data_IF_154468214144
#
_entry.id   IF_154468214144
#
_cell.length_a   1.000
_cell.length_b   1.000
_cell.length_c   1.000
_cell.angle_alpha   90.00
_cell.angle_beta   90.00
_cell.angle_gamma   90.00
#
_symmetry.space_group_name_H-M   'P 1'
#
loop_
_entity.id
_entity.type
_entity.pdbx_description
1 polymer ?
#
# COMPACT_ATOMS: atom_id res chain seq x y z
N UNK A 1 15.44 -1.40 -10.41
CA UNK A 1 13.87 -1.43 -10.57
C UNK A 1 13.43 -0.71 -11.88
N UNK A 2 12.51 -0.16 -11.59
CA UNK A 2 11.80 0.58 -12.83
C UNK A 2 12.44 1.99 -13.15
N UNK A 3 12.63 2.96 -14.37
CA UNK A 3 12.96 3.67 -14.18
C UNK A 3 12.38 5.10 -13.54
N UNK A 4 12.55 6.07 -13.09
CA UNK A 4 11.97 7.17 -12.00
C UNK A 4 10.89 7.50 -13.27
N UNK A 5 11.17 8.12 -14.28
CA UNK A 5 10.43 8.52 -15.76
C UNK A 5 9.63 7.79 -16.00
N UNK A 6 9.38 6.62 -15.77
CA UNK A 6 8.71 5.67 -16.32
C UNK A 6 7.45 6.13 -16.17
N UNK A 7 6.85 5.89 -17.00
CA UNK A 7 4.92 6.85 -17.06
C UNK A 7 4.15 5.53 -15.73
N UNK A 8 4.31 4.39 -16.08
CA UNK A 8 3.83 3.43 -14.80
C UNK A 8 4.89 3.32 -13.25
N UNK A 9 6.08 4.33 -13.61
CA UNK A 9 6.32 3.93 -12.46
C UNK A 9 5.66 5.10 -10.63
N UNK A 10 5.36 4.43 -9.67
CA UNK A 10 4.97 5.44 -8.68
C UNK A 10 5.67 7.02 -8.75
N UNK A 11 6.14 6.91 -8.69
CA UNK A 11 6.87 8.67 -8.78
C UNK A 11 6.28 9.41 -9.94
N UNK A 12 6.17 9.03 -11.34
CA UNK A 12 5.51 9.26 -12.51
C UNK A 12 3.86 9.04 -12.34
N UNK A 13 3.09 8.65 -11.65
CA UNK A 13 1.51 8.34 -11.03
C UNK A 13 1.56 9.67 -10.40
N UNK A 14 2.39 9.83 -9.13
CA UNK A 14 2.01 10.80 -8.02
C UNK A 14 2.34 12.04 -8.99
N UNK A 15 3.37 12.42 -9.47
CA UNK A 15 4.11 13.66 -9.82
C UNK A 15 2.61 14.15 -10.99
N UNK A 16 2.60 13.16 -12.15
CA UNK A 16 1.61 13.47 -13.03
C UNK A 16 -0.10 13.41 -12.02
N UNK A 17 -0.24 13.14 -11.85
CA UNK A 17 -1.75 12.76 -10.91
C UNK A 17 -2.22 13.96 -9.64
N UNK A 18 -1.11 14.45 -9.01
CA UNK A 18 -1.62 15.19 -7.93
C UNK A 18 -0.18 15.95 -7.76
N UNK A 19 1.16 15.90 -7.35
CA UNK A 19 2.16 16.76 -7.06
C UNK A 19 2.03 17.68 -7.89
N UNK A 20 2.20 17.72 -8.91
CA UNK A 20 2.21 19.15 -10.04
C UNK A 20 1.10 19.79 -9.98
N UNK A 21 -0.29 19.36 -9.28
CA UNK A 21 -1.26 20.51 -9.67
C UNK A 21 -2.25 21.10 -8.29
N UNK A 22 -0.85 21.25 -7.81
CA UNK A 22 -1.06 21.51 -5.74
C UNK A 22 0.12 22.44 -5.82
N UNK A 23 0.08 23.26 -4.57
CA UNK A 23 1.35 23.96 -4.41
C UNK A 23 2.22 23.20 -2.89
N UNK A 24 2.09 22.07 -2.94
CA UNK A 24 3.51 21.32 -2.50
C UNK A 24 4.69 21.50 -2.82
N UNK A 25 5.52 21.84 -1.52
CA UNK A 25 7.49 22.06 -2.07
C UNK A 25 7.52 20.62 -2.26
N UNK A 26 8.48 20.19 -3.52
CA UNK A 26 8.64 19.02 -3.70
C UNK A 26 9.73 18.29 -2.36
N UNK A 27 10.37 19.05 -2.12
CA UNK A 27 11.30 19.19 -0.86
C UNK A 27 10.40 17.93 -0.05
N UNK A 28 8.89 18.23 0.51
CA UNK A 28 8.39 17.93 1.36
C UNK A 28 7.38 16.40 0.71
N UNK A 29 7.50 16.13 -0.36
CA UNK A 29 7.14 15.03 -1.09
C UNK A 29 8.05 13.74 -1.26
N UNK A 30 7.85 12.59 -0.45
CA UNK A 30 9.14 11.72 -0.05
C UNK A 30 8.64 10.32 -0.51
N UNK A 31 9.05 9.83 -1.70
CA UNK A 31 8.86 8.54 -2.86
C UNK A 31 10.00 7.62 -2.64
N UNK A 32 9.92 6.46 -1.95
CA UNK A 32 11.01 5.25 -2.29
C UNK A 32 11.76 5.22 -3.17
N UNK A 33 12.64 4.90 -3.09
CA UNK A 33 13.78 5.08 -4.21
C UNK A 33 13.87 3.51 -4.87
N UNK A 34 13.19 3.15 -6.09
CA UNK A 34 13.28 1.39 -6.74
C UNK A 34 14.48 1.28 -7.03
N UNK A 35 15.56 2.13 -7.21
CA UNK A 35 17.03 2.43 -7.89
C UNK A 35 18.09 2.24 -6.97
N UNK A 36 17.57 2.94 -5.66
CA UNK A 36 18.74 3.03 -4.75
C UNK A 36 19.69 1.65 -5.45
N UNK A 37 20.92 2.08 -5.31
CA UNK A 37 22.03 1.02 -5.10
C UNK A 37 22.15 -0.09 -3.89
N UNK A 38 21.69 0.74 -2.45
CA UNK A 38 21.52 0.10 -1.64
C UNK A 38 19.94 0.15 -0.95
N UNK A 39 19.39 -0.95 -1.63
CA UNK A 39 17.46 -1.28 -1.46
C UNK A 39 17.23 -0.61 0.49
N UNK A 40 18.23 -1.96 0.73
CA UNK A 40 18.26 -1.82 2.98
C UNK A 40 18.45 -0.28 3.30
N UNK A 41 19.22 0.24 2.68
CA UNK A 41 19.54 1.64 3.26
C UNK A 41 18.81 2.74 3.02
N UNK A 42 18.31 2.82 1.46
CA UNK A 42 17.07 3.41 1.24
C UNK A 42 15.60 2.77 2.28
N UNK A 43 15.31 2.00 2.51
CA UNK A 43 14.10 1.56 3.43
C UNK A 43 14.36 2.09 4.95
N UNK A 44 15.54 2.24 5.56
CA UNK A 44 15.73 2.71 6.70
C UNK A 44 16.06 4.27 6.98
N UNK A 45 16.39 4.78 5.81
CA UNK A 45 16.66 6.40 5.17
C UNK A 45 14.66 6.69 5.37
N UNK A 46 14.06 6.15 4.65
CA UNK A 46 12.85 6.29 4.41
C UNK A 46 12.26 6.27 5.99
N UNK A 47 12.30 5.36 6.79
CA UNK A 47 11.74 5.20 8.27
C UNK A 47 12.29 6.29 8.99
N UNK A 48 13.59 6.47 9.00
CA UNK A 48 14.04 8.12 9.76
C UNK A 48 12.99 9.14 9.18
N UNK A 49 13.32 9.54 7.85
CA UNK A 49 12.42 10.32 7.36
C UNK A 49 10.85 10.37 8.09
N UNK A 50 10.22 9.46 8.12
CA UNK A 50 9.01 9.45 8.97
C UNK A 50 9.24 10.09 10.30
N UNK A 51 10.28 9.34 10.92
CA UNK A 51 10.63 9.80 12.69
C UNK A 51 10.61 11.51 12.56
N UNK A 52 11.93 11.64 11.80
CA UNK A 52 12.22 13.59 12.10
C UNK A 52 11.62 13.91 11.46
N UNK A 53 10.00 13.19 10.68
CA UNK A 53 9.25 14.34 10.33
C UNK A 53 7.61 14.18 12.02
N UNK A 54 8.26 13.63 12.93
CA UNK A 54 7.36 12.92 14.01
C UNK A 54 6.29 12.30 13.54
N UNK A 55 6.51 11.23 12.95
CA UNK A 55 5.37 10.37 12.55
C UNK A 55 4.34 10.55 11.41
N UNK A 56 2.99 10.15 11.00
CA UNK A 56 2.34 9.79 10.07
C UNK A 56 1.11 10.71 10.73
N UNK A 57 0.77 11.69 10.27
CA UNK A 57 -0.45 12.10 11.06
C UNK A 57 -2.24 11.11 10.31
N UNK A 58 -2.01 11.34 9.21
CA UNK A 58 -3.07 10.47 8.46
C UNK A 58 -2.70 9.74 7.37
N UNK A 59 -2.34 8.20 7.41
CA UNK A 59 -2.06 7.16 6.48
C UNK A 59 -3.45 6.96 5.15
N UNK A 60 -3.27 7.46 4.44
CA UNK A 60 -4.82 6.72 3.02
C UNK A 60 -3.48 5.97 2.44
N UNK A 61 -5.05 4.70 2.57
CA UNK A 61 -4.29 3.58 1.48
C UNK A 61 -5.44 2.99 1.24
N UNK A 62 -5.37 1.90 0.10
CA UNK A 62 -6.14 0.90 -0.27
C UNK A 62 -6.12 -0.74 0.42
N UNK A 63 -7.05 -1.38 -0.20
CA UNK A 63 -7.24 -2.89 -0.07
C UNK A 63 -7.17 -3.61 -1.13
N UNK A 64 -5.66 -4.66 -1.48
CA UNK A 64 -5.66 -5.31 -2.67
C UNK A 64 -6.62 -6.79 -2.40
N UNK A 65 -7.02 -7.14 -3.88
CA UNK A 65 -8.15 -8.30 -3.68
C UNK A 65 -7.42 -9.45 -2.96
N UNK A 66 -6.15 -9.39 -2.53
CA UNK A 66 -5.91 -10.58 -1.64
C UNK A 66 -5.84 -9.76 0.01
N UNK A 67 -6.04 -8.61 -0.01
CA UNK A 67 -6.89 -8.02 1.53
C UNK A 67 -5.44 -7.22 1.61
N UNK A 68 -3.91 -7.37 0.90
CA UNK A 68 -2.67 -6.42 1.63
C UNK A 68 -3.04 -4.79 1.32
N UNK A 69 -2.10 -4.37 2.22
CA UNK A 69 -2.20 -2.76 2.60
C UNK A 69 -0.23 -2.86 2.37
N UNK A 70 -0.61 -1.47 1.09
CA UNK A 70 0.86 -1.18 0.47
C UNK A 70 1.74 -2.54 -0.43
N UNK A 71 2.73 -3.13 -0.43
CA UNK A 71 2.90 -4.40 -0.90
C UNK A 71 3.15 -5.28 -0.18
N UNK A 72 2.72 -5.33 1.58
CA UNK A 72 2.42 -6.00 2.32
C UNK A 72 1.73 -7.62 2.03
N UNK A 73 2.37 -8.28 1.19
CA UNK A 73 1.51 -9.70 0.38
C UNK A 73 1.46 -10.48 1.40
N UNK A 74 0.55 -11.20 1.56
CA UNK A 74 -0.06 -12.46 2.55
C UNK A 74 1.05 -13.06 3.08
N UNK A 75 1.21 -13.37 4.01
CA UNK A 75 2.26 -14.00 5.00
C UNK A 75 3.23 -12.86 5.49
N UNK A 76 2.88 -12.07 5.19
CA UNK A 76 3.90 -10.53 5.17
C UNK A 76 3.82 -10.55 7.37
N UNK A 77 4.70 -10.06 8.11
CA UNK A 77 4.85 -9.82 9.58
C UNK A 77 3.60 -8.58 9.70
N UNK A 78 2.47 -8.39 10.74
CA UNK A 78 1.69 -7.45 11.51
C UNK A 78 2.50 -6.73 11.65
N UNK A 79 3.83 -6.62 12.00
CA UNK A 79 4.77 -5.27 12.97
C UNK A 79 6.29 -5.13 11.52
N UNK A 80 6.52 -5.45 10.86
CA UNK A 80 6.87 -5.46 9.38
C UNK A 80 7.16 -3.65 9.52
N UNK A 81 8.67 -3.56 9.27
CA UNK A 81 8.66 -1.97 8.58
C UNK A 81 9.19 -2.01 7.23
N UNK A 82 9.38 -1.15 6.99
CA UNK A 82 9.80 -0.52 5.65
C UNK A 82 11.04 -1.90 5.01
N UNK A 83 10.36 -2.31 3.92
CA UNK A 83 11.58 -3.08 2.94
C UNK A 83 11.23 -3.94 1.53
N UNK A 84 12.22 -4.32 1.45
CA UNK A 84 11.88 -4.89 -0.28
C UNK A 84 10.86 -5.75 -0.02
N UNK A 85 10.03 -5.87 -0.52
CA UNK A 85 9.49 -7.39 -0.95
C UNK A 85 9.17 -7.86 -2.59
N UNK A 86 9.09 -9.13 -2.33
CA UNK A 86 8.76 -9.80 -3.75
C UNK A 86 7.52 -10.19 -3.80
N UNK A 87 6.80 -9.53 -4.98
CA UNK A 87 5.12 -9.34 -5.64
C UNK A 87 5.00 -10.73 -5.88
N UNK A 88 3.60 -11.10 -5.58
CA UNK A 88 2.86 -12.50 -5.57
C UNK A 88 2.79 -12.30 -6.99
N UNK A 89 2.30 -13.91 -7.28
CA UNK A 89 1.88 -13.96 -8.75
C UNK A 89 0.39 -13.17 -9.06
N UNK A 90 -0.61 -13.33 -7.92
CA UNK A 90 -1.59 -12.72 -8.63
C UNK A 90 -1.40 -10.46 -8.40
N UNK A 91 -0.35 -10.01 -7.70
CA UNK A 91 -0.20 -8.70 -8.09
C UNK A 91 0.59 -8.79 -9.13
N UNK A 92 1.33 -9.93 -10.04
CA UNK A 92 2.19 -9.44 -11.39
C UNK A 92 1.09 -9.28 -12.24
N UNK A 93 0.09 -10.58 -12.15
CA UNK A 93 -1.29 -10.80 -13.49
C UNK A 93 -2.30 -9.39 -13.11
N UNK A 94 -2.50 -8.80 -12.07
CA UNK A 94 -3.16 -7.29 -11.73
C UNK A 94 -2.39 -6.28 -12.58
N UNK A 95 -1.20 -5.94 -12.70
CA UNK A 95 -0.51 -5.30 -12.81
C UNK A 95 -0.01 -5.14 -14.36
N UNK A 96 0.01 -6.40 -14.88
CA UNK A 96 0.35 -6.42 -16.40
C UNK A 96 -0.74 -5.87 -17.01
N UNK A 97 -1.38 -5.78 -17.12
CA UNK A 97 -2.56 -4.35 -17.65
C UNK A 97 -1.62 -2.87 -18.15
N UNK A 98 -0.88 -2.42 -17.30
CA UNK A 98 0.09 -1.48 -17.07
C UNK A 98 1.17 -1.49 -17.78
N UNK A 99 1.55 -3.13 -18.11
CA UNK A 99 2.69 -2.96 -18.85
C UNK A 99 2.11 -3.83 -20.27
N UNK A 100 1.17 -3.13 -20.91
CA UNK A 100 1.24 -4.02 -22.15
C UNK A 100 0.69 -5.23 -22.03
N UNK A 101 -0.31 -5.61 -21.11
CA UNK A 101 -0.60 -7.33 -20.54
C UNK A 101 0.98 -7.91 -20.89
N UNK A 102 2.02 -7.64 -20.86
CA UNK A 102 3.33 -8.17 -20.50
C UNK A 102 3.88 -8.64 -19.34
N UNK A 103 3.36 -9.65 -18.71
CA UNK A 103 3.91 -10.53 -17.63
C UNK A 103 5.38 -10.01 -17.09
N UNK A 104 6.25 -10.36 -18.48
CA UNK A 104 8.06 -9.94 -18.24
C UNK A 104 8.36 -8.69 -17.79
N UNK A 105 7.77 -7.36 -18.18
CA UNK A 105 8.09 -6.22 -17.56
C UNK A 105 7.66 -5.71 -16.07
N UNK A 106 6.44 -6.26 -15.75
CA UNK A 106 6.50 -6.08 -14.43
C UNK A 106 7.32 -6.33 -13.18
N UNK A 107 7.95 -5.67 -12.63
CA UNK A 107 8.74 -4.95 -11.57
C UNK A 107 8.67 -6.76 -10.61
N UNK A 108 9.71 -7.55 -10.44
CA UNK A 108 9.52 -9.02 -9.58
C UNK A 108 9.57 -8.28 -8.20
N UNK A 109 9.87 -6.99 -7.71
CA UNK A 109 10.13 -6.96 -6.62
C UNK A 109 9.39 -5.21 -6.43
N UNK A 110 9.15 -4.78 -5.35
CA UNK A 110 8.77 -3.21 -5.10
C UNK A 110 9.72 -2.94 -3.77
N UNK A 111 9.90 -1.85 -3.12
CA UNK A 111 9.44 -1.57 -2.01
C UNK A 111 8.21 -0.61 -1.13
N UNK A 112 8.37 -1.34 0.05
CA UNK A 112 6.74 -1.02 0.35
C UNK A 112 7.35 -0.61 1.83
N UNK A 113 6.27 0.15 2.57
CA UNK A 113 5.96 0.50 3.72
C UNK A 113 5.67 -1.09 4.37
N UNK A 114 6.27 -0.94 5.68
CA UNK A 114 5.86 -2.34 6.73
C UNK A 114 4.30 -1.93 6.89
N UNK A 115 3.70 -3.11 7.44
CA UNK A 115 2.64 -2.71 8.70
C UNK A 115 2.87 -2.22 9.80
N UNK A 116 3.54 -2.14 10.65
CA UNK A 116 3.84 -1.68 11.43
C UNK A 116 4.40 -0.45 10.98
N UNK A 117 5.02 -0.01 9.68
CA UNK A 117 5.29 1.64 9.49
C UNK A 117 3.91 2.11 9.13
N UNK A 118 2.28 1.37 9.06
CA UNK A 118 1.58 2.11 8.70
C UNK A 118 0.64 2.34 10.13
N UNK A 119 0.90 0.96 11.25
CA UNK A 119 0.18 1.34 12.39
C UNK A 119 1.01 2.39 13.32
N UNK A 120 1.87 2.70 12.84
CA UNK A 120 2.44 3.50 13.70
C UNK A 120 1.95 5.28 13.58
N UNK A 121 1.01 5.08 12.43
CA UNK A 121 0.37 6.58 12.11
C UNK A 121 -0.84 6.93 13.51
N UNK A 122 -1.13 8.21 13.09
CA UNK A 122 -2.11 8.26 14.28
C UNK A 122 -3.37 8.00 13.68
N UNK A 123 -3.95 8.15 12.12
CA UNK A 123 -5.15 8.07 11.79
C UNK A 123 -4.71 6.70 10.45
N UNK A 124 -5.90 5.87 10.33
CA UNK A 124 -5.55 5.40 9.20
C UNK A 124 -6.52 5.35 8.50
N UNK A 125 -6.57 5.46 6.76
CA UNK A 125 -8.08 6.01 6.13
C UNK A 125 -7.75 4.82 5.11
N UNK A 126 -8.49 3.66 4.66
CA UNK A 126 -8.66 2.74 3.48
C UNK A 126 -10.05 3.11 2.74
N UNK A 127 -9.68 3.25 1.66
CA UNK A 127 -10.31 3.47 0.26
C UNK A 127 -10.60 1.85 -0.18
N UNK A 128 -11.93 1.60 -0.43
CA UNK A 128 -11.94 0.67 -1.40
C UNK A 128 -13.54 0.76 -1.80
N UNK A 129 -13.20 0.41 -3.36
CA UNK A 129 -14.38 0.58 -3.95
C UNK A 129 -14.32 -0.88 -5.65
N UNK A 130 -15.45 -1.27 -5.51
CA UNK A 130 -16.03 -2.12 -6.40
C UNK A 130 -16.18 -3.57 -5.77
N UNK A 131 -16.75 -3.94 -6.88
CA UNK A 131 -17.00 -5.27 -6.40
C UNK A 131 -16.16 -6.89 -6.04
N UNK A 132 -14.72 -6.63 -6.92
CA UNK A 132 -13.64 -7.07 -6.38
C UNK A 132 -13.04 -6.96 -5.49
N UNK A 133 -13.14 -6.52 -4.66
CA UNK A 133 -12.31 -6.05 -3.36
C UNK A 133 -13.71 -6.50 -2.22
N UNK A 134 -14.94 -6.82 -2.00
CA UNK A 134 -16.05 -7.21 -1.66
C UNK A 134 -15.08 -8.80 -0.46
N UNK A 135 -14.46 -9.46 -0.92
CA UNK A 135 -13.96 -10.53 -0.39
C UNK A 135 -13.00 -10.03 0.28
N UNK A 136 -12.36 -9.07 -0.53
CA UNK A 136 -10.83 -8.70 0.91
C UNK A 136 -11.34 -8.28 2.20
N UNK A 137 -12.69 -7.10 1.76
CA UNK A 137 -13.03 -6.15 2.59
C UNK A 137 -13.68 -7.22 3.99
N UNK A 138 -14.45 -7.72 3.24
CA UNK A 138 -15.39 -9.04 4.43
C UNK A 138 -13.94 -9.63 5.21
N UNK A 139 -12.98 -10.33 4.79
CA UNK A 139 -12.13 -10.62 5.48
C UNK A 139 -10.82 -9.97 6.55
N UNK A 140 -10.96 -8.77 5.94
CA UNK A 140 -10.55 -6.96 6.75
C UNK A 140 -10.92 -7.14 8.14
N UNK A 141 -12.25 -7.22 7.91
CA UNK A 141 -13.11 -6.44 9.26
C UNK A 141 -14.41 -7.49 9.58
N UNK A 142 -14.81 -8.90 9.11
CA UNK A 142 -15.84 -9.48 9.83
C UNK A 142 -14.73 -11.10 10.47
N UNK A 143 -13.63 -11.38 10.29
CA UNK A 143 -12.44 -12.12 10.18
C UNK A 143 -11.91 -11.49 11.20
N UNK A 144 -11.26 -12.30 12.00
CA UNK A 144 -10.05 -12.10 12.75
C UNK A 144 -8.41 -11.61 12.12
N UNK A 145 -7.72 -11.34 12.75
CA UNK A 145 -6.16 -10.54 12.53
C UNK A 145 -5.82 -11.72 12.30
N UNK A 146 -5.26 -11.41 10.86
CA UNK A 146 -4.60 -12.41 10.47
C UNK A 146 -3.50 -11.98 8.87
N UNK A 147 -2.29 -12.31 9.04
CA UNK A 147 -1.27 -12.36 8.57
C UNK A 147 -1.10 -12.38 6.79
N UNK A 148 -2.06 -13.60 6.64
CA UNK A 148 -2.71 -13.75 4.65
C UNK A 148 -3.40 -12.59 4.86
N UNK A 149 -3.93 -11.52 5.49
CA UNK A 149 -4.78 -10.34 5.19
C UNK A 149 -4.89 -9.31 5.68
N UNK A 150 -3.29 -8.74 5.31
CA UNK A 150 -2.69 -7.51 6.22
C UNK A 150 -3.81 -6.61 6.88
N UNK A 151 -4.69 -5.88 5.83
CA UNK A 151 -5.64 -4.58 6.14
C UNK A 151 -6.30 -5.34 7.48
N UNK A 152 -6.70 -6.59 7.53
CA UNK A 152 -6.92 -7.09 9.17
C UNK A 152 -6.43 -6.62 10.44
N UNK A 153 -5.04 -6.50 10.59
CA UNK A 153 -4.32 -5.60 11.16
C UNK A 153 -4.76 -4.57 11.50
N UNK A 154 -5.14 -3.64 11.07
CA UNK A 154 -6.18 -2.30 11.92
C UNK A 154 -7.05 -2.41 12.68
N UNK A 155 -7.66 -3.52 12.85
CA UNK A 155 -8.65 -4.09 13.92
C UNK A 155 -7.88 -3.43 15.05
N UNK A 156 -6.93 -3.52 15.26
CA UNK A 156 -5.88 -3.25 16.61
C UNK A 156 -5.33 -2.10 16.30
N UNK A 157 -5.92 -1.00 15.24
CA UNK A 157 -5.52 0.24 15.25
C UNK A 157 -6.22 1.25 16.25
N UNK A 158 -5.91 2.27 16.99
CA UNK A 158 -7.07 3.17 17.15
C UNK A 158 -8.01 3.78 16.84
N UNK A 159 -7.60 4.30 15.93
CA UNK A 159 -8.44 5.30 14.75
C UNK A 159 -8.11 4.72 13.25
N UNK A 160 -9.30 4.13 12.82
CA UNK A 160 -9.03 3.60 11.29
C UNK A 160 -10.18 4.18 11.00
N UNK A 161 -10.09 4.68 10.00
CA UNK A 161 -11.59 4.52 9.03
C UNK A 161 -11.41 3.82 7.61
N UNK A 162 -12.32 3.11 7.60
CA UNK A 162 -12.84 2.55 6.07
C UNK A 162 -13.76 3.11 5.44
N UNK A 163 -13.21 3.63 3.79
CA UNK A 163 -14.26 4.26 3.05
C UNK A 163 -15.14 3.13 1.88
N UNK A 164 -15.82 3.14 1.68
CA UNK A 164 -16.13 2.08 0.87
C UNK A 164 -17.52 2.66 -0.15
N UNK A 165 -17.88 2.08 -1.26
CA UNK A 165 -18.65 1.82 -2.30
C UNK A 165 -19.58 0.86 -1.61
N UNK A 166 -21.22 0.54 -2.44
CA UNK A 166 -21.64 -0.35 -1.75
C UNK A 166 -21.43 -1.58 -2.82
N UNK A 167 -20.58 -1.44 -3.79
CA UNK A 167 -20.04 -2.85 -4.39
C UNK A 167 -19.34 -3.13 -3.09
N UNK A 168 -18.03 -2.66 -2.96
CA UNK A 168 -17.42 -3.05 -1.86
C UNK A 168 -18.15 -3.95 -0.86
N UNK A 169 -19.18 -3.65 -0.49
CA UNK A 169 -20.02 -4.33 0.95
C UNK A 169 -20.73 -5.51 0.40
N UNK A 170 -20.65 -6.28 -0.87
CA UNK A 170 -20.99 -7.66 -0.93
C UNK A 170 -20.97 -8.58 -0.48
N UNK A 171 -20.27 -9.01 0.61
CA UNK A 171 -19.47 -10.56 0.99
C UNK A 171 -19.92 -9.70 2.25
N UNK A 172 -20.16 -8.65 2.88
CA UNK A 172 -20.73 -8.43 4.32
C UNK A 172 -22.13 -8.94 4.69
N UNK A 173 -22.07 -9.04 5.97
CA UNK A 173 -23.40 -9.71 6.59
C UNK A 173 -24.28 -8.10 6.56
N UNK A 174 -25.46 -8.40 6.73
CA UNK A 174 -26.42 -7.79 6.31
C UNK A 174 -26.66 -6.44 7.65
N UNK A 175 -26.12 -7.42 8.86
CA UNK A 175 -26.31 -6.79 10.22
C UNK A 175 -24.52 -6.22 10.16
N UNK A 176 -23.61 -6.00 9.97
CA UNK A 176 -22.58 -4.75 9.79
C UNK A 176 -22.76 -3.56 9.38
#
# INVERSE_FOLDING_TARGET
>A
GLPRDHPESYHSFMWNNFLKHIDIEPRNAHILDGNAKDLNAECAQFESQIQEAGGIELFIGGIGPDGHIAFNEPGSSLTSRTRIKTLAKDTILANARFFGNDLTKVPTMALTVGVGTVMDSREVMILITGAHKAFALYKAIEEGVNHMWTVSAFQMHPRTLFICDEDATLELRVKT
#
